data_IF_969346575166
#
_entry.id   IF_969346575166
#
_cell.length_a   1.000
_cell.length_b   1.000
_cell.length_c   1.000
_cell.angle_alpha   90.00
_cell.angle_beta   90.00
_cell.angle_gamma   90.00
#
_symmetry.space_group_name_H-M   'P 1'
#
loop_
_entity.id
_entity.type
_entity.pdbx_description
1 polymer ?
#
# COMPACT_ATOMS: atom_id res chain seq x y z
N UNK A 1 15.50 8.17 23.93
CA UNK A 1 16.35 8.54 24.06
C UNK A 1 17.67 8.37 23.33
N UNK A 2 18.09 9.41 22.35
CA UNK A 2 19.35 8.96 21.59
C UNK A 2 20.56 8.96 22.89
N UNK A 3 20.87 8.24 22.66
CA UNK A 3 22.49 7.97 23.72
C UNK A 3 23.87 9.29 24.17
N UNK A 4 24.16 9.41 24.70
CA UNK A 4 24.66 10.57 24.79
C UNK A 4 26.33 10.54 23.93
N UNK A 5 26.61 9.37 23.19
CA UNK A 5 27.29 8.98 22.22
C UNK A 5 26.81 9.79 20.91
N UNK A 6 25.20 9.63 20.86
CA UNK A 6 25.02 10.38 19.45
C UNK A 6 24.64 12.07 19.34
N UNK A 7 24.76 12.55 20.91
CA UNK A 7 25.28 14.02 20.88
C UNK A 7 26.28 14.25 20.96
N UNK A 8 27.18 13.78 21.48
CA UNK A 8 28.90 13.86 21.55
C UNK A 8 29.10 13.96 19.95
N UNK A 9 28.68 12.91 18.92
CA UNK A 9 28.93 12.88 17.60
C UNK A 9 28.40 14.20 16.92
N UNK A 10 26.74 14.51 17.34
CA UNK A 10 26.85 16.00 16.64
C UNK A 10 27.25 16.92 17.10
N UNK A 11 27.86 17.23 18.21
CA UNK A 11 28.91 18.44 18.35
C UNK A 11 29.95 17.94 18.05
N UNK A 12 30.62 16.93 17.79
CA UNK A 12 31.83 16.60 17.05
C UNK A 12 31.84 16.78 15.83
N UNK A 13 31.04 16.89 15.09
CA UNK A 13 30.97 17.27 13.59
C UNK A 13 30.39 18.62 13.65
N UNK A 14 31.03 19.74 14.69
CA UNK A 14 30.97 21.23 14.61
C UNK A 14 32.33 21.36 13.04
N UNK A 15 32.83 20.58 12.28
CA UNK A 15 33.46 21.21 10.77
C UNK A 15 32.40 22.53 10.76
N UNK A 16 33.20 23.59 10.36
CA UNK A 16 32.69 25.13 10.10
C UNK A 16 31.62 24.41 8.22
N UNK A 17 30.48 24.95 8.51
CA UNK A 17 29.30 24.67 7.69
C UNK A 17 30.05 26.00 6.73
N UNK A 18 31.07 25.86 6.10
CA UNK A 18 31.69 26.48 5.09
C UNK A 18 30.50 26.38 3.82
N UNK A 19 30.25 27.41 3.55
CA UNK A 19 29.49 28.24 2.30
C UNK A 19 28.83 27.18 1.35
N UNK A 20 27.89 25.97 1.85
CA UNK A 20 27.20 25.00 0.94
C UNK A 20 25.99 25.50 0.51
N UNK A 21 25.69 26.49 1.01
CA UNK A 21 24.07 27.11 0.98
C UNK A 21 23.73 27.57 -0.33
N UNK A 22 24.33 27.54 -1.06
CA UNK A 22 24.24 28.06 -2.45
C UNK A 22 24.40 27.23 -4.05
N UNK A 23 24.99 26.32 -3.10
CA UNK A 23 24.74 25.06 -4.04
C UNK A 23 24.00 23.69 -4.19
N UNK A 24 23.07 23.95 -2.66
CA UNK A 24 22.72 22.65 -2.63
C UNK A 24 21.11 22.91 -3.76
N UNK A 25 20.51 24.25 -3.97
CA UNK A 25 19.10 23.90 -4.60
C UNK A 25 19.69 23.68 -5.85
N UNK A 26 20.46 24.25 -6.32
CA UNK A 26 21.09 24.11 -8.21
C UNK A 26 21.47 22.35 -7.83
N UNK A 27 21.94 21.82 -6.88
CA UNK A 27 22.34 20.53 -7.29
C UNK A 27 20.68 19.63 -7.20
N UNK A 28 20.22 19.61 -6.16
CA UNK A 28 18.53 19.62 -6.00
C UNK A 28 17.45 19.58 -7.97
N UNK A 29 17.42 20.78 -8.36
CA UNK A 29 17.29 21.30 -9.75
C UNK A 29 17.60 20.75 -11.26
N UNK A 30 19.40 20.33 -10.91
CA UNK A 30 20.17 19.51 -11.39
C UNK A 30 19.45 17.74 -11.66
N UNK A 31 19.66 17.55 -10.36
CA UNK A 31 19.06 16.00 -10.25
C UNK A 31 17.35 15.97 -10.90
N UNK A 32 16.39 16.79 -10.65
CA UNK A 32 15.33 17.00 -11.12
C UNK A 32 15.43 17.28 -12.45
N UNK A 33 16.08 17.81 -13.09
CA UNK A 33 16.09 18.02 -14.21
C UNK A 33 16.90 16.31 -15.54
N UNK A 34 17.82 15.77 -14.68
CA UNK A 34 18.32 14.65 -14.95
C UNK A 34 17.13 13.46 -15.33
N UNK A 35 16.27 13.50 -14.17
CA UNK A 35 15.41 12.44 -14.27
C UNK A 35 14.48 12.55 -15.12
N UNK A 36 13.93 13.87 -15.42
CA UNK A 36 12.69 14.28 -15.92
C UNK A 36 13.09 13.91 -17.86
N UNK A 37 14.55 14.38 -18.13
CA UNK A 37 15.20 13.84 -19.08
C UNK A 37 15.22 12.67 -19.27
N UNK A 38 15.61 11.77 -17.99
CA UNK A 38 15.83 10.18 -18.66
C UNK A 38 14.32 9.82 -18.67
N UNK A 39 13.24 10.19 -18.16
CA UNK A 39 11.62 9.46 -18.08
C UNK A 39 11.14 10.38 -19.51
N UNK A 40 11.72 11.49 -20.13
CA UNK A 40 11.08 11.79 -21.30
C UNK A 40 11.79 11.27 -22.51
N UNK A 41 13.07 10.64 -22.71
CA UNK A 41 13.77 9.97 -23.66
C UNK A 41 13.03 8.45 -23.12
N UNK A 42 13.06 7.82 -21.97
CA UNK A 42 13.27 6.74 -21.92
C UNK A 42 10.81 6.48 -22.33
N UNK A 43 10.02 7.16 -21.85
CA UNK A 43 8.59 6.95 -22.15
C UNK A 43 8.20 7.76 -23.69
N UNK A 44 8.62 9.06 -23.84
CA UNK A 44 8.17 9.81 -25.12
C UNK A 44 9.09 9.48 -26.45
N UNK A 45 9.97 9.11 -26.49
CA UNK A 45 11.19 8.79 -27.34
C UNK A 45 11.60 7.16 -27.74
N UNK A 46 10.54 6.40 -26.68
CA UNK A 46 11.02 4.41 -26.34
C UNK A 46 12.27 4.22 -26.53
N UNK A 47 13.46 5.42 -26.41
CA UNK A 47 15.17 4.41 -26.33
C UNK A 47 15.28 3.94 -25.51
N UNK A 48 14.98 2.89 -24.69
CA UNK A 48 14.96 2.17 -23.54
C UNK A 48 14.33 0.97 -23.28
N UNK A 49 13.82 -0.32 -22.96
CA UNK A 49 12.56 -0.82 -22.48
C UNK A 49 12.84 -0.12 -20.85
N UNK A 50 12.01 0.16 -20.02
CA UNK A 50 11.74 0.87 -18.60
C UNK A 50 12.35 -0.57 -17.78
N UNK A 51 11.78 -1.85 -18.28
CA UNK A 51 12.37 -2.76 -17.07
C UNK A 51 13.16 -3.91 -18.37
N UNK A 52 14.23 -4.34 -18.60
CA UNK A 52 14.72 -4.66 -19.38
C UNK A 52 14.66 -6.67 -18.75
N UNK A 53 14.48 -7.15 -18.92
CA UNK A 53 14.47 -8.97 -19.23
C UNK A 53 14.98 -9.68 -19.68
N UNK A 54 15.57 -10.81 -19.07
CA UNK A 54 16.17 -12.20 -19.56
C UNK A 54 15.28 -13.45 -18.90
N UNK A 55 14.47 -14.30 -19.32
CA UNK A 55 14.00 -15.66 -19.05
C UNK A 55 15.16 -16.56 -19.09
N UNK A 56 15.47 -17.57 -18.48
CA UNK A 56 16.14 -18.55 -18.45
C UNK A 56 15.26 -19.97 -18.69
N UNK A 57 15.29 -20.55 -20.05
CA UNK A 57 14.75 -21.47 -20.16
C UNK A 57 15.63 -22.96 -20.40
N UNK A 58 17.05 -22.98 -20.21
CA UNK A 58 17.41 -24.21 -19.84
C UNK A 58 17.88 -24.86 -18.73
N UNK A 59 18.52 -24.17 -17.84
CA UNK A 59 19.53 -24.98 -16.77
C UNK A 59 18.39 -24.39 -15.48
N UNK A 60 18.24 -23.27 -15.63
CA UNK A 60 17.02 -22.83 -14.62
C UNK A 60 15.55 -22.28 -15.47
N UNK A 61 14.76 -23.14 -15.60
CA UNK A 61 13.73 -22.65 -16.19
C UNK A 61 12.46 -22.27 -15.61
N UNK A 62 11.87 -21.21 -16.15
CA UNK A 62 11.15 -20.24 -15.31
C UNK A 62 12.10 -19.17 -14.52
N UNK A 63 13.27 -19.36 -13.93
CA UNK A 63 13.93 -17.97 -13.27
C UNK A 63 14.62 -17.10 -14.65
N UNK A 64 14.08 -15.77 -14.21
CA UNK A 64 14.37 -14.15 -15.19
C UNK A 64 15.23 -13.73 -14.16
N UNK A 65 15.68 -12.72 -14.66
CA UNK A 65 16.56 -11.39 -14.17
C UNK A 65 16.22 -10.16 -15.28
N UNK A 66 15.49 -9.63 -13.73
CA UNK A 66 14.82 -7.97 -14.68
C UNK A 66 15.60 -7.21 -13.78
N UNK A 67 15.59 -5.74 -14.16
CA UNK A 67 16.38 -4.59 -13.53
C UNK A 67 15.45 -3.29 -14.03
N UNK A 68 14.72 -2.57 -13.05
CA UNK A 68 14.61 -1.37 -13.31
C UNK A 68 15.32 -0.49 -13.70
N UNK A 69 15.81 0.05 -14.55
CA UNK A 69 16.56 0.86 -14.55
C UNK A 69 16.56 2.37 -14.74
N UNK A 70 16.56 3.07 -13.01
CA UNK A 70 15.94 4.42 -12.94
C UNK A 70 16.96 5.27 -11.77
N UNK A 71 17.04 6.81 -12.38
CA UNK A 71 17.93 7.56 -11.88
C UNK A 71 17.26 7.24 -10.30
N UNK A 72 16.20 7.49 -9.61
CA UNK A 72 15.28 7.57 -8.92
C UNK A 72 15.77 6.15 -7.56
N UNK A 73 15.67 5.31 -8.40
CA UNK A 73 15.99 3.82 -7.57
C UNK A 73 17.66 3.56 -7.12
N UNK A 74 18.33 4.21 -8.16
CA UNK A 74 19.50 4.51 -8.06
C UNK A 74 19.85 4.93 -6.51
N UNK A 75 19.17 6.23 -6.67
CA UNK A 75 19.39 7.72 -5.33
C UNK A 75 19.28 6.67 -4.44
N UNK A 76 17.88 5.99 -4.23
CA UNK A 76 17.49 5.31 -3.48
C UNK A 76 18.45 4.13 -2.94
N UNK A 77 18.70 3.30 -3.92
CA UNK A 77 20.18 2.36 -3.10
C UNK A 77 21.23 2.79 -3.09
N UNK A 78 21.74 4.23 -3.16
CA UNK A 78 22.96 5.24 -3.13
C UNK A 78 22.85 5.44 -1.17
N UNK A 79 21.49 6.05 -0.77
CA UNK A 79 21.34 6.35 0.32
C UNK A 79 21.45 4.84 1.35
N UNK A 80 20.51 4.02 1.04
CA UNK A 80 19.82 2.69 2.16
C UNK A 80 21.62 2.36 2.41
N UNK A 81 22.33 2.54 1.31
CA UNK A 81 23.34 1.26 0.82
C UNK A 81 23.74 0.11 1.15
N UNK A 82 24.58 -0.38 0.77
CA UNK A 82 25.00 -1.91 0.41
C UNK A 82 24.68 -2.55 1.12
N UNK A 83 24.54 -2.67 2.56
CA UNK A 83 23.97 -3.94 3.08
C UNK A 83 22.61 -4.11 3.08
N UNK A 84 21.72 -2.81 3.22
CA UNK A 84 20.44 -3.11 2.87
C UNK A 84 20.05 -3.29 1.67
N UNK A 85 20.63 -2.92 1.09
CA UNK A 85 20.41 -3.17 -0.81
C UNK A 85 20.74 -4.36 -1.38
N UNK A 86 22.17 -5.16 -0.93
CA UNK A 86 22.33 -6.27 -0.78
C UNK A 86 20.76 -7.36 -0.04
N UNK A 87 20.63 -7.04 1.06
CA UNK A 87 19.18 -7.85 1.68
C UNK A 87 18.48 -8.17 0.73
N UNK A 88 17.52 -6.62 0.27
CA UNK A 88 16.40 -6.56 -0.71
C UNK A 88 16.93 -7.53 -2.29
N UNK A 89 18.01 -7.45 -2.83
CA UNK A 89 18.67 -8.06 -4.24
C UNK A 89 18.25 -9.59 -3.52
N UNK A 90 19.20 -9.63 -2.38
CA UNK A 90 19.21 -11.47 -2.13
C UNK A 90 17.79 -11.94 -1.78
N UNK A 91 16.11 -11.36 -1.50
CA UNK A 91 15.41 -11.59 -1.68
C UNK A 91 14.74 -11.71 -3.24
N UNK A 92 15.07 -11.11 -4.09
CA UNK A 92 14.63 -10.95 -5.00
C UNK A 92 15.41 -12.34 -6.01
N UNK A 93 16.47 -12.57 -5.74
CA UNK A 93 17.50 -14.03 -6.01
C UNK A 93 16.97 -15.40 -5.76
N UNK A 94 16.37 -15.02 -4.13
CA UNK A 94 16.03 -16.32 -3.52
C UNK A 94 14.06 -16.45 -4.89
N UNK A 95 13.72 -15.66 -5.24
CA UNK A 95 12.30 -15.69 -5.58
C UNK A 95 12.57 -15.98 -6.80
N UNK A 96 13.21 -15.32 -7.60
CA UNK A 96 13.49 -15.83 -8.85
C UNK A 96 14.09 -16.67 -9.56
N UNK A 97 15.39 -16.56 -9.22
CA UNK A 97 16.17 -17.90 -9.52
C UNK A 97 15.99 -19.22 -8.72
N UNK A 98 15.45 -18.87 -7.53
CA UNK A 98 15.91 -20.15 -6.32
C UNK A 98 14.17 -20.79 -6.78
N UNK A 99 12.99 -20.09 -5.82
CA UNK A 99 11.36 -20.72 -5.76
C UNK A 99 11.00 -20.82 -7.57
N UNK A 100 10.79 -19.39 -8.32
CA UNK A 100 10.05 -20.11 -9.29
C UNK A 100 10.77 -21.21 -10.12
N UNK A 101 12.14 -21.01 -10.17
CA UNK A 101 12.35 -22.75 -11.00
C UNK A 101 12.09 -23.91 -10.13
N UNK A 102 12.68 -23.99 -9.09
CA UNK A 102 12.03 -25.05 -7.72
C UNK A 102 10.12 -25.31 -8.32
N UNK A 103 9.47 -24.37 -8.18
CA UNK A 103 8.45 -24.25 -8.25
C UNK A 103 7.62 -25.15 -9.93
N UNK A 104 8.87 -24.56 -10.96
CA UNK A 104 8.42 -25.01 -12.07
C UNK A 104 8.99 -26.15 -12.06
N UNK A 105 10.37 -27.01 -11.29
CA UNK A 105 10.79 -27.96 -11.93
C UNK A 105 9.90 -29.18 -10.92
N UNK A 106 9.54 -29.37 -9.77
CA UNK A 106 8.47 -29.99 -9.21
C UNK A 106 6.98 -29.75 -10.00
N UNK A 107 6.90 -28.61 -10.01
CA UNK A 107 5.00 -28.77 -10.85
C UNK A 107 5.04 -28.98 -12.54
N UNK A 108 6.31 -29.36 -13.13
CA UNK A 108 6.30 -29.76 -14.19
C UNK A 108 6.01 -31.18 -15.02
N UNK A 109 5.14 -32.14 -13.89
CA UNK A 109 5.34 -32.92 -13.97
C UNK A 109 3.60 -33.46 -13.57
N UNK A 110 2.70 -32.02 -12.98
CA UNK A 110 1.48 -32.15 -12.56
C UNK A 110 0.70 -31.71 -14.11
N UNK A 111 -0.63 -32.69 -13.97
CA UNK A 111 -1.60 -32.33 -15.38
C UNK A 111 -2.82 -31.33 -14.70
N UNK A 112 -2.81 -31.18 -13.44
CA UNK A 112 -3.98 -30.36 -13.42
C UNK A 112 -3.47 -29.14 -12.10
N UNK A 113 -4.07 -28.47 -12.27
CA UNK A 113 -3.94 -26.60 -11.57
C UNK A 113 -3.84 -26.89 -10.05
N UNK A 114 -2.93 -26.37 -9.46
CA UNK A 114 -2.49 -26.67 -7.58
C UNK A 114 -3.02 -25.02 -7.23
N UNK A 115 -4.07 -25.15 -6.63
CA UNK A 115 -4.54 -24.12 -6.05
C UNK A 115 -3.37 -23.21 -5.41
N UNK A 116 -3.37 -21.97 -5.25
CA UNK A 116 -4.04 -20.92 -6.27
C UNK A 116 -3.98 -20.79 -7.11
N UNK A 117 -3.60 -21.33 -8.20
CA UNK A 117 -3.44 -20.93 -9.50
C UNK A 117 -3.96 -21.53 -10.42
N UNK A 118 -4.60 -21.54 -11.37
CA UNK A 118 -6.11 -21.15 -12.07
C UNK A 118 -5.38 -22.47 -13.51
N UNK A 119 -4.07 -22.42 -14.05
CA UNK A 119 -3.76 -23.42 -14.56
C UNK A 119 -2.72 -24.32 -14.37
N UNK A 120 -2.48 -25.56 -15.24
CA UNK A 120 -1.29 -26.10 -14.43
C UNK A 120 0.45 -25.73 -14.73
N UNK A 121 0.96 -25.63 -13.17
CA UNK A 121 2.30 -24.76 -13.83
C UNK A 121 3.15 -24.91 -14.82
N UNK A 122 3.33 -26.00 -15.48
CA UNK A 122 3.46 -25.96 -16.80
C UNK A 122 3.76 -25.08 -17.78
N UNK A 123 2.20 -24.54 -17.81
CA UNK A 123 1.79 -23.87 -18.97
C UNK A 123 2.12 -22.10 -18.26
N UNK A 124 2.41 -22.12 -16.86
CA UNK A 124 2.54 -20.92 -16.39
C UNK A 124 4.10 -19.65 -16.48
N UNK A 125 3.56 -18.85 -16.67
CA UNK A 125 4.74 -18.17 -17.07
C UNK A 125 5.51 -17.59 -15.67
N UNK A 126 6.34 -16.84 -15.63
CA UNK A 126 7.39 -16.74 -14.40
C UNK A 126 6.57 -15.53 -13.64
N UNK A 127 5.68 -14.99 -14.04
CA UNK A 127 4.92 -13.85 -13.37
C UNK A 127 3.97 -14.43 -12.97
N UNK A 128 2.96 -15.81 -13.72
CA UNK A 128 2.03 -16.57 -12.57
C UNK A 128 2.41 -17.00 -11.53
N UNK A 129 3.61 -17.86 -12.11
CA UNK A 129 4.12 -18.18 -10.70
C UNK A 129 4.41 -17.66 -9.30
N UNK A 130 4.19 -16.50 -9.79
CA UNK A 130 5.09 -15.38 -8.57
C UNK A 130 3.53 -15.04 -8.25
N UNK A 131 2.66 -14.44 -8.84
CA UNK A 131 1.27 -14.27 -8.40
C UNK A 131 0.38 -15.47 -7.83
N UNK A 132 1.24 -16.36 -8.22
CA UNK A 132 -0.10 -17.76 -7.43
C UNK A 132 0.41 -18.35 -6.45
N UNK A 133 2.02 -18.22 -6.25
CA UNK A 133 2.64 -19.05 -4.85
C UNK A 133 3.81 -17.96 -4.58
N UNK A 134 4.46 -17.51 -5.25
CA UNK A 134 5.83 -16.64 -4.65
C UNK A 134 4.89 -15.72 -3.91
N UNK A 135 4.66 -14.67 -4.04
CA UNK A 135 3.72 -13.44 -3.32
C UNK A 135 2.88 -14.03 -2.36
N UNK A 136 2.52 -15.05 -1.85
CA UNK A 136 1.90 -15.43 -0.96
C UNK A 136 3.42 -16.13 0.31
N UNK A 137 4.12 -16.74 -0.44
CA UNK A 137 5.43 -16.91 1.10
C UNK A 137 5.70 -15.66 1.00
N UNK A 138 6.39 -15.20 0.31
CA UNK A 138 7.08 -13.73 0.63
C UNK A 138 5.75 -12.82 1.39
N UNK A 139 4.36 -13.00 1.32
CA UNK A 139 3.64 -11.91 2.65
C UNK A 139 3.59 -12.71 3.70
N UNK A 140 3.64 -14.07 4.03
CA UNK A 140 4.14 -15.04 4.95
C UNK A 140 5.53 -14.23 5.65
N UNK A 141 6.70 -14.56 5.07
CA UNK A 141 7.66 -13.97 5.28
C UNK A 141 7.83 -12.94 6.16
N UNK A 142 7.00 -11.46 5.50
CA UNK A 142 6.91 -10.36 5.95
C UNK A 142 5.92 -10.08 6.86
N UNK A 143 4.86 -10.88 6.50
CA UNK A 143 4.11 -11.28 8.47
C UNK A 143 4.73 -11.35 9.42
N UNK A 144 5.29 -12.36 9.21
CA UNK A 144 6.54 -13.04 10.47
C UNK A 144 7.78 -11.97 10.90
N UNK A 145 8.05 -11.29 9.84
CA UNK A 145 9.11 -10.47 10.45
C UNK A 145 8.55 -9.16 11.43
N UNK A 146 6.92 -8.95 10.73
CA UNK A 146 6.07 -7.65 11.28
C UNK A 146 5.87 -8.54 12.71
N UNK A 147 5.60 -9.46 12.91
CA UNK A 147 5.13 -10.04 14.11
C UNK A 147 6.49 -9.92 15.15
N UNK A 148 7.54 -10.69 14.59
CA UNK A 148 8.98 -10.71 15.15
C UNK A 148 9.41 -8.98 15.94
N UNK A 149 9.40 -8.05 14.72
CA UNK A 149 9.79 -6.67 15.11
C UNK A 149 8.85 -5.98 16.53
N UNK A 150 7.71 -6.49 16.03
CA UNK A 150 6.64 -5.77 17.25
C UNK A 150 6.83 -6.30 18.23
N UNK A 151 7.08 -8.12 18.64
CA UNK A 151 7.75 -8.26 19.62
C UNK A 151 8.98 -7.61 20.34
N UNK A 152 9.91 -7.31 19.59
CA UNK A 152 11.09 -7.22 19.92
C UNK A 152 11.05 -5.77 20.36
N UNK A 153 9.97 -4.78 19.75
CA UNK A 153 9.52 -3.93 20.39
C UNK A 153 8.73 -3.17 21.24
N UNK A 154 7.64 -4.33 21.87
CA UNK A 154 7.07 -4.55 22.80
C UNK A 154 7.96 -3.74 24.54
N UNK A 155 8.97 -3.60 24.62
CA UNK A 155 9.53 -3.05 26.13
C UNK A 155 10.08 -1.57 25.29
N UNK A 156 9.81 -1.03 24.65
CA UNK A 156 10.06 0.81 24.30
C UNK A 156 8.85 1.06 23.74
N UNK A 157 7.51 0.40 23.45
CA UNK A 157 6.27 0.75 23.31
C UNK A 157 5.47 0.97 25.01
N UNK A 158 5.91 -0.09 25.76
CA UNK A 158 5.38 -0.03 27.44
C UNK A 158 6.35 1.08 27.73
N UNK A 159 7.17 1.80 27.59
CA UNK A 159 8.07 2.51 28.17
C UNK A 159 7.21 3.92 27.13
N UNK A 160 7.02 4.23 26.07
CA UNK A 160 6.49 4.68 25.69
C UNK A 160 5.06 5.25 26.42
N UNK A 161 4.02 4.29 26.54
CA UNK A 161 2.98 4.25 27.27
C UNK A 161 3.01 4.73 28.73
N UNK A 162 3.55 4.54 29.06
CA UNK A 162 4.39 4.96 30.65
C UNK A 162 4.67 6.24 30.77
N UNK A 163 5.56 6.79 29.80
CA UNK A 163 6.10 8.39 29.64
C UNK A 163 4.70 8.83 29.09
N UNK A 164 3.88 8.85 28.12
CA UNK A 164 2.59 9.62 28.13
C UNK A 164 1.63 9.38 28.79
N UNK A 165 1.68 8.65 29.90
CA UNK A 165 0.74 8.29 31.17
C UNK A 165 1.20 9.37 32.02
N UNK A 166 2.43 9.78 32.37
CA UNK A 166 3.15 10.00 33.30
C UNK A 166 2.87 11.80 33.06
N UNK A 167 3.31 11.87 31.56
CA UNK A 167 3.05 13.72 31.15
C UNK A 167 1.56 13.90 31.53
N UNK A 168 0.80 12.78 30.96
CA UNK A 168 -1.14 13.01 31.68
C UNK A 168 -1.04 13.63 32.85
N UNK A 169 -0.33 13.11 34.19
CA UNK A 169 -1.14 13.12 35.09
C UNK A 169 0.11 14.00 35.54
N UNK A 170 0.69 14.99 35.31
CA UNK A 170 1.16 16.57 35.20
C UNK A 170 2.42 16.00 36.30
N UNK A 171 2.91 14.89 36.19
CA UNK A 171 4.80 14.72 36.62
C UNK A 171 5.87 15.06 36.27
N UNK A 172 5.62 15.98 35.03
CA UNK A 172 6.59 16.82 34.78
C UNK A 172 6.38 18.27 35.39
N UNK A 173 7.21 18.82 36.57
CA UNK A 173 7.15 19.85 36.77
C UNK A 173 7.80 21.01 36.38
N UNK A 174 8.19 20.85 35.28
CA UNK A 174 9.22 21.45 34.54
C UNK A 174 8.03 22.71 34.15
N UNK A 175 7.85 23.62 34.04
CA UNK A 175 7.02 24.42 33.83
C UNK A 175 7.42 25.13 32.32
N UNK A 176 6.35 24.80 31.27
CA UNK A 176 5.88 25.11 29.94
C UNK A 176 6.88 25.92 29.43
N UNK A 177 8.03 26.81 29.97
CA UNK A 177 8.48 28.11 29.71
C UNK A 177 10.23 27.93 29.92
N UNK A 178 10.62 26.59 30.54
CA UNK A 178 12.15 26.43 30.61
C UNK A 178 12.61 25.44 29.59
N UNK A 179 12.08 24.62 29.12
CA UNK A 179 12.46 23.82 28.08
C UNK A 179 12.89 24.31 26.78
N UNK A 180 14.07 24.20 25.97
CA UNK A 180 14.50 24.35 24.94
C UNK A 180 13.85 24.47 23.46
N UNK A 181 13.55 25.38 22.76
CA UNK A 181 12.68 24.98 21.55
C UNK A 181 12.68 23.49 21.19
N UNK A 182 13.67 23.24 21.20
CA UNK A 182 14.31 21.84 20.17
C UNK A 182 13.21 20.59 21.00
N UNK A 183 12.86 20.95 21.90
CA UNK A 183 12.52 19.51 23.19
C UNK A 183 11.06 19.74 23.04
N UNK A 184 10.04 21.07 22.29
CA UNK A 184 8.97 21.60 22.52
C UNK A 184 8.16 20.43 21.64
N UNK A 185 7.42 19.42 22.04
CA UNK A 185 6.24 18.59 21.23
C UNK A 185 4.98 18.95 21.37
N UNK A 186 3.85 18.75 20.31
CA UNK A 186 2.72 19.03 21.31
C UNK A 186 2.52 18.32 21.89
N UNK A 187 1.30 19.04 22.62
CA UNK A 187 0.71 18.56 24.31
C UNK A 187 -0.08 17.18 23.95
N UNK A 188 0.36 16.44 24.60
CA UNK A 188 -0.75 14.77 24.34
C UNK A 188 -1.81 14.74 24.75
N UNK A 189 -2.50 16.02 25.34
CA UNK A 189 -3.94 16.20 25.28
C UNK A 189 -4.51 16.57 24.30
N UNK A 190 -3.61 17.49 22.89
CA UNK A 190 -4.41 17.41 21.44
C UNK A 190 -3.90 16.10 20.91
N UNK A 191 -3.03 15.45 21.32
CA UNK A 191 -3.24 14.05 20.62
C UNK A 191 -4.46 13.12 20.96
N UNK A 192 -4.60 12.90 21.73
CA UNK A 192 -5.49 12.37 22.67
C UNK A 192 -7.11 12.98 21.77
N UNK A 193 -6.93 13.92 22.12
CA UNK A 193 -8.31 14.54 21.34
C UNK A 193 -8.61 14.44 20.26
N UNK A 194 -7.52 14.43 19.24
CA UNK A 194 -7.17 14.34 17.68
C UNK A 194 -7.29 12.96 17.39
N UNK A 195 -7.00 12.05 18.06
CA UNK A 195 -7.15 10.32 17.76
C UNK A 195 -9.05 10.35 18.36
N UNK A 196 -8.98 10.71 19.06
CA UNK A 196 -10.93 10.62 19.27
C UNK A 196 -11.27 11.10 18.20
N UNK A 197 -11.41 12.15 18.16
CA UNK A 197 -11.52 13.01 16.98
C UNK A 197 -11.99 12.03 15.59
N UNK A 198 -11.08 11.60 15.21
CA UNK A 198 -10.85 10.87 13.95
C UNK A 198 -11.00 9.17 13.81
N UNK A 199 -11.46 8.66 15.29
CA UNK A 199 -11.94 7.45 15.58
C UNK A 199 -13.32 7.81 15.51
N UNK A 200 -13.84 8.75 16.09
CA UNK A 200 -15.34 8.72 16.00
C UNK A 200 -16.00 8.90 14.25
N UNK A 201 -14.87 10.10 13.62
CA UNK A 201 -15.46 9.91 12.46
C UNK A 201 -15.53 9.19 11.22
N UNK A 202 -14.41 8.05 11.77
CA UNK A 202 -14.18 6.83 10.87
C UNK A 202 -15.31 6.09 10.93
N UNK A 203 -15.72 6.15 12.62
CA UNK A 203 -17.11 5.06 12.95
C UNK A 203 -18.37 5.42 12.55
N UNK A 204 -18.91 6.82 12.41
CA UNK A 204 -19.54 7.44 11.53
C UNK A 204 -19.89 7.31 9.80
N UNK A 205 -18.89 7.25 9.31
CA UNK A 205 -18.59 7.35 7.99
C UNK A 205 -19.27 5.70 7.88
N UNK A 206 -20.54 6.10 6.81
CA UNK A 206 -21.21 5.05 6.50
C UNK A 206 -20.55 3.92 5.41
N UNK A 207 -19.86 4.74 4.53
CA UNK A 207 -18.91 4.18 3.73
C UNK A 207 -18.14 3.04 4.04
N UNK A 208 -17.44 3.35 5.36
CA UNK A 208 -16.31 2.25 5.74
C UNK A 208 -17.00 1.36 6.37
N UNK A 209 -18.29 1.04 6.63
CA UNK A 209 -19.11 0.34 7.37
C UNK A 209 -18.10 -0.54 8.67
N UNK A 210 -17.56 0.82 9.58
CA UNK A 210 -17.33 0.22 10.66
C UNK A 210 -17.86 -0.02 11.74
N UNK A 211 -17.30 -0.98 12.40
CA UNK A 211 -17.86 -1.26 14.04
C UNK A 211 -17.37 -0.99 15.18
N UNK A 212 -17.90 -1.15 16.09
CA UNK A 212 -16.85 -0.47 17.62
C UNK A 212 -15.82 -1.66 17.50
N UNK A 213 -15.82 -2.95 17.27
CA UNK A 213 -14.52 -3.73 17.04
C UNK A 213 -13.76 -3.31 16.31
N UNK A 214 -14.01 -3.29 14.84
CA UNK A 214 -13.10 -2.75 13.56
C UNK A 214 -12.31 -1.58 14.60
N UNK A 215 -13.06 -0.52 14.69
CA UNK A 215 -12.29 0.97 15.91
C UNK A 215 -11.58 0.56 16.43
N UNK A 216 -11.67 -0.73 17.33
CA UNK A 216 -11.30 -0.57 18.52
C UNK A 216 -9.56 -1.87 18.05
N UNK A 217 -9.77 -2.27 17.10
CA UNK A 217 -8.40 -2.92 16.29
C UNK A 217 -7.77 -1.68 15.59
N UNK A 218 -8.36 -1.08 14.77
CA UNK A 218 -7.59 0.40 14.73
C UNK A 218 -6.76 0.82 15.23
N UNK A 219 -7.33 0.67 16.58
CA UNK A 219 -6.34 1.98 17.54
C UNK A 219 -5.49 0.88 18.16
N UNK A 220 -6.01 -0.38 18.57
CA UNK A 220 -5.08 -1.54 19.36
C UNK A 220 -3.44 -1.70 17.96
N UNK A 221 -3.92 -2.41 16.42
CA UNK A 221 -2.90 -2.20 16.09
C UNK A 221 -2.58 -1.10 14.97
N UNK A 222 -2.97 -0.09 14.65
CA UNK A 222 -2.31 1.45 14.35
C UNK A 222 -1.14 1.48 15.10
N UNK A 223 -1.45 1.60 16.64
CA UNK A 223 -0.28 2.23 17.79
C UNK A 223 0.87 1.08 17.56
N UNK A 224 0.80 0.24 17.89
CA UNK A 224 1.30 -1.11 17.55
C UNK A 224 2.31 -1.20 16.08
N UNK A 225 1.56 -1.01 14.69
CA UNK A 225 2.20 -0.58 13.54
C UNK A 225 3.15 0.87 13.73
N UNK A 226 2.23 1.80 13.88
CA UNK A 226 2.90 2.81 14.09
C UNK A 226 4.47 3.29 14.84
N UNK A 227 4.07 2.68 15.62
CA UNK A 227 5.61 2.46 16.82
C UNK A 227 6.64 1.15 16.03
N UNK A 228 6.28 0.03 15.27
CA UNK A 228 7.06 -0.63 14.88
C UNK A 228 7.61 0.19 13.75
N UNK A 229 6.76 0.87 12.55
CA UNK A 229 7.28 1.60 11.57
C UNK A 229 8.27 2.98 11.83
N UNK A 230 7.69 3.83 12.82
CA UNK A 230 8.42 5.15 13.33
C UNK A 230 9.88 4.54 13.68
N UNK A 231 9.90 3.13 14.50
CA UNK A 231 11.83 2.95 14.80
C UNK A 231 11.91 2.07 14.06
N UNK A 232 11.71 1.29 13.36
CA UNK A 232 12.58 1.42 11.77
C UNK A 232 12.64 2.31 10.91
N UNK A 233 12.03 3.25 10.48
CA UNK A 233 12.29 4.48 9.74
C UNK A 233 13.38 4.84 10.30
N UNK A 234 13.41 5.22 11.16
CA UNK A 234 14.38 5.86 12.43
C UNK A 234 15.95 5.21 12.41
N UNK A 235 15.65 3.86 12.45
CA UNK A 235 16.96 3.09 11.95
C UNK A 235 17.39 2.89 10.89
N UNK A 236 16.78 3.07 9.89
CA UNK A 236 17.31 2.58 8.59
C UNK A 236 17.50 4.03 8.08
N UNK A 237 16.86 5.13 8.36
CA UNK A 237 17.20 6.32 8.17
C UNK A 237 16.35 6.74 6.33
N UNK A 238 15.61 5.80 6.02
CA UNK A 238 15.15 5.93 4.95
C UNK A 238 13.69 5.53 4.57
N UNK A 239 12.37 5.95 4.20
CA UNK A 239 11.00 5.15 4.09
C UNK A 239 10.98 4.21 3.12
N UNK A 240 11.68 3.43 3.61
CA UNK A 240 11.68 1.83 3.04
C UNK A 240 11.18 0.86 4.13
N UNK A 241 10.53 1.48 4.81
CA UNK A 241 9.88 0.05 5.80
C UNK A 241 8.76 -0.74 5.17
N UNK A 242 8.72 -1.62 5.93
CA UNK A 242 7.83 -2.79 5.44
C UNK A 242 6.41 -2.70 5.78
N UNK A 243 5.86 -1.31 5.45
CA UNK A 243 4.73 -1.11 5.36
C UNK A 243 3.49 -1.95 4.89
N UNK A 244 4.10 -2.75 3.46
CA UNK A 244 2.94 -3.96 3.15
C UNK A 244 3.02 -5.26 3.97
N UNK A 245 3.89 -5.36 4.69
CA UNK A 245 4.49 -6.55 5.53
C UNK A 245 3.08 -6.23 7.20
N UNK A 246 3.33 -4.82 7.93
CA UNK A 246 2.55 -4.53 9.00
C UNK A 246 0.69 -4.76 8.30
N UNK A 247 0.74 -3.99 6.84
CA UNK A 247 -0.65 -4.59 6.23
C UNK A 247 -1.69 -5.66 6.22
N UNK A 248 -0.56 -6.62 5.65
CA UNK A 248 -0.80 -8.35 5.80
C UNK A 248 -1.10 -8.53 7.01
N UNK A 249 -0.15 -8.64 7.89
CA UNK A 249 -0.70 -8.78 9.36
C UNK A 249 -1.42 -8.21 10.06
N UNK A 250 -1.95 -6.99 9.85
CA UNK A 250 -2.98 -6.32 10.27
C UNK A 250 -4.75 -7.18 9.46
N UNK A 251 -4.56 -7.31 8.20
CA UNK A 251 -5.62 -8.15 8.12
C UNK A 251 -5.67 -9.44 8.14
N UNK A 252 -4.64 -10.31 8.40
CA UNK A 252 -4.70 -11.43 9.11
C UNK A 252 -4.85 -11.62 10.25
N UNK A 253 -4.20 -10.46 11.50
CA UNK A 253 -5.09 -10.53 12.44
C UNK A 253 -6.49 -10.04 12.69
N UNK A 254 -6.93 -9.36 11.80
CA UNK A 254 -8.41 -9.22 11.83
C UNK A 254 -9.37 -9.99 11.26
N UNK A 255 -8.93 -10.61 10.09
CA UNK A 255 -9.52 -11.59 9.55
C UNK A 255 -9.62 -12.45 10.97
N UNK A 256 -8.50 -12.97 11.39
CA UNK A 256 -8.71 -13.68 12.25
C UNK A 256 -9.57 -14.08 13.72
N UNK A 257 -9.64 -12.79 14.18
CA UNK A 257 -10.86 -12.34 14.87
C UNK A 257 -11.68 -12.49 14.62
N UNK A 258 -12.16 -11.74 13.24
CA UNK A 258 -13.84 -12.33 12.85
C UNK A 258 -13.93 -13.33 12.35
N UNK A 259 -13.10 -14.84 12.19
CA UNK A 259 -13.52 -15.79 12.38
C UNK A 259 -13.97 -16.28 13.20
N UNK A 260 -13.73 -16.32 14.29
CA UNK A 260 -13.27 -16.87 15.74
C UNK A 260 -14.55 -15.52 16.34
N UNK A 261 -15.16 -14.85 15.80
CA UNK A 261 -16.67 -14.41 16.01
C UNK A 261 -17.41 -15.09 14.95
N UNK A 262 -16.98 -16.01 14.15
CA UNK A 262 -18.24 -16.11 12.96
C UNK A 262 -18.52 -15.16 12.05
N UNK A 263 -17.84 -14.11 11.58
CA UNK A 263 -17.97 -13.26 10.96
C UNK A 263 -17.99 -12.77 9.57
N UNK A 264 -18.36 -13.70 8.95
CA UNK A 264 -17.88 -14.00 7.59
C UNK A 264 -18.24 -13.70 6.53
N UNK A 265 -19.94 -13.28 6.52
CA UNK A 265 -20.44 -12.59 5.52
C UNK A 265 -19.66 -11.47 4.93
N UNK A 266 -20.19 -10.84 3.62
CA UNK A 266 -19.73 -9.89 3.06
C UNK A 266 -19.71 -8.13 3.36
N UNK A 267 -20.61 -7.84 4.39
CA UNK A 267 -20.14 -6.85 4.75
C UNK A 267 -18.56 -6.87 5.76
N UNK A 268 -18.52 -7.63 6.27
CA UNK A 268 -17.25 -7.79 6.88
C UNK A 268 -15.69 -7.24 6.49
N UNK A 269 -15.82 -8.31 4.79
CA UNK A 269 -14.58 -7.86 3.99
C UNK A 269 -14.32 -6.58 4.04
N UNK A 270 -15.42 -5.18 4.07
CA UNK A 270 -15.50 -4.34 4.12
C UNK A 270 -14.66 -3.27 4.88
N UNK A 271 -15.27 -4.24 6.15
CA UNK A 271 -14.49 -3.56 7.37
C UNK A 271 -13.10 -3.93 7.29
N UNK A 272 -13.06 -5.43 7.43
CA UNK A 272 -11.69 -5.72 7.74
C UNK A 272 -10.58 -5.22 6.38
N UNK A 273 -10.67 -4.68 4.94
CA UNK A 273 -10.21 -3.98 4.14
C UNK A 273 -9.94 -2.28 4.89
N UNK A 274 -11.40 -2.17 5.33
CA UNK A 274 -11.36 -0.88 5.84
C UNK A 274 -9.74 -0.81 7.21
N UNK A 275 -9.91 -1.08 7.84
CA UNK A 275 -9.56 -1.23 9.41
C UNK A 275 -7.32 -1.78 8.93
N UNK A 276 -7.73 -2.69 7.33
CA UNK A 276 -6.28 -2.84 6.95
C UNK A 276 -5.72 -1.30 6.22
N UNK A 277 -6.71 -0.86 5.52
CA UNK A 277 -6.08 0.09 5.00
C UNK A 277 -5.59 1.50 5.86
N UNK A 278 -6.77 1.61 6.94
CA UNK A 278 -6.19 3.00 7.63
C UNK A 278 -4.77 2.69 8.63
N UNK A 279 -4.26 1.55 9.04
CA UNK A 279 -3.59 0.93 10.20
C UNK A 279 -2.55 1.20 8.86
N UNK A 280 -2.10 0.86 7.74
CA UNK A 280 -1.27 1.07 6.89
C UNK A 280 -0.89 2.26 6.59
N UNK A 281 -1.93 3.49 6.46
CA UNK A 281 -1.75 4.88 5.96
C UNK A 281 -1.09 5.31 7.56
N UNK A 282 -2.02 4.90 8.69
CA UNK A 282 -1.57 5.67 10.28
C UNK A 282 -0.26 4.94 10.11
N UNK A 283 0.73 3.55 9.77
CA UNK A 283 2.07 3.14 10.00
C UNK A 283 2.64 4.24 9.03
N UNK A 284 2.30 4.24 7.62
CA UNK A 284 3.05 5.00 6.50
C UNK A 284 3.39 6.22 6.97
N UNK A 285 2.71 7.34 7.83
CA UNK A 285 2.24 8.43 8.21
C UNK A 285 3.46 8.33 9.36
N UNK A 286 3.13 7.62 10.38
CA UNK A 286 4.42 7.12 11.57
C UNK A 286 5.89 7.33 11.60
N UNK A 287 6.05 6.27 10.33
CA UNK A 287 7.55 6.28 9.44
C UNK A 287 8.00 7.86 8.84
N UNK A 288 6.92 8.26 7.99
CA UNK A 288 7.46 9.65 7.42
C UNK A 288 7.33 10.54 8.63
N UNK A 289 6.80 11.20 9.59
CA UNK A 289 6.94 11.61 10.68
C UNK A 289 8.29 11.80 11.32
N UNK A 290 8.28 10.21 11.67
CA UNK A 290 9.79 9.86 12.49
C UNK A 290 11.08 10.35 11.50
N UNK A 291 11.15 10.34 10.26
CA UNK A 291 12.12 11.16 9.54
C UNK A 291 12.09 12.65 9.29
N UNK A 292 10.63 12.85 9.32
CA UNK A 292 10.94 14.83 9.12
C UNK A 292 11.31 15.12 10.63
N UNK A 293 10.75 14.59 11.83
CA UNK A 293 11.50 14.69 12.96
C UNK A 293 12.67 14.73 13.06
N UNK A 294 13.50 13.78 12.89
CA UNK A 294 14.57 13.42 12.71
C UNK A 294 15.61 14.17 11.98
N UNK A 295 15.39 14.86 10.99
CA UNK A 295 15.96 15.84 9.89
C UNK A 295 15.77 16.92 10.37
N UNK A 296 14.51 17.57 11.33
CA UNK A 296 14.50 18.70 11.99
C UNK A 296 15.40 19.00 13.31
N UNK A 297 15.28 17.35 14.22
CA UNK A 297 16.58 17.31 15.11
C UNK A 297 17.96 17.98 15.00
N UNK A 298 18.34 17.58 13.42
CA UNK A 298 19.33 17.81 13.10
C UNK A 298 19.73 18.90 12.44
N UNK A 299 19.09 19.68 12.22
CA UNK A 299 19.28 21.39 11.64
C UNK A 299 18.39 22.43 13.17
N UNK A 300 17.98 21.87 13.71
CA UNK A 300 17.26 22.32 15.40
C UNK A 300 16.33 22.96 15.23
N UNK A 301 15.50 22.41 14.12
CA UNK A 301 13.91 23.19 14.02
C UNK A 301 13.19 22.71 15.16
N UNK A 302 12.20 23.34 15.26
CA UNK A 302 10.78 22.82 16.93
C UNK A 302 10.04 21.84 16.52
N UNK A 303 10.30 20.71 17.09
CA UNK A 303 9.37 19.54 16.73
C UNK A 303 7.66 19.92 16.70
N UNK A 304 7.33 21.01 17.35
CA UNK A 304 5.79 21.48 17.57
C UNK A 304 5.59 21.92 16.25
N UNK A 305 5.93 23.08 15.57
CA UNK A 305 6.10 23.76 14.54
C UNK A 305 5.74 22.02 12.95
N UNK A 306 6.79 21.46 13.21
CA UNK A 306 6.87 20.40 12.30
C UNK A 306 5.93 19.26 12.15
N UNK A 307 4.89 18.94 13.62
CA UNK A 307 4.28 18.37 13.73
C UNK A 307 2.62 18.87 13.32
N UNK A 308 2.95 20.13 13.03
CA UNK A 308 1.58 21.30 12.85
C UNK A 308 1.51 20.97 11.36
N UNK A 309 3.25 21.31 10.71
CA UNK A 309 3.25 20.92 9.25
C UNK A 309 2.51 19.92 8.68
N UNK A 310 3.51 18.94 8.88
CA UNK A 310 3.14 17.36 8.75
C UNK A 310 1.00 17.23 8.79
N UNK A 311 0.22 17.63 9.94
CA UNK A 311 -0.71 17.57 10.03
C UNK A 311 -1.52 18.85 8.85
N UNK A 312 -1.13 19.56 8.67
CA UNK A 312 -1.54 20.27 7.40
C UNK A 312 -1.51 19.79 5.96
N UNK A 313 0.11 19.16 6.15
CA UNK A 313 0.51 18.45 4.76
C UNK A 313 -0.50 17.32 4.66
N UNK A 314 -0.88 16.44 5.45
CA UNK A 314 -1.56 15.57 5.25
C UNK A 314 -3.22 15.66 4.94
N UNK A 315 -3.49 16.85 5.57
CA UNK A 315 -5.01 17.37 5.11
C UNK A 315 -5.11 17.77 4.27
N UNK A 316 -4.10 18.26 3.36
CA UNK A 316 -4.43 18.83 2.30
C UNK A 316 -3.74 17.42 0.47
N UNK A 317 -2.62 16.93 1.59
CA UNK A 317 -2.74 15.82 0.55
C UNK A 317 -3.80 14.47 0.57
N UNK A 318 -4.78 14.80 1.51
CA UNK A 318 -5.80 13.62 1.43
C UNK A 318 -7.34 14.51 0.93
N UNK A 319 -6.90 15.63 0.53
CA UNK A 319 -8.14 16.12 0.18
C UNK A 319 -7.81 16.17 -1.99
N UNK A 320 -6.96 16.25 -1.65
CA UNK A 320 -6.12 16.16 -3.24
C UNK A 320 -6.33 14.46 -3.71
N UNK A 321 -5.39 13.54 -3.57
CA UNK A 321 -5.50 12.29 -3.46
C UNK A 321 -6.78 11.79 -4.30
N UNK A 322 -7.74 11.92 -3.07
CA UNK A 322 -9.02 11.29 -3.21
C UNK A 322 -9.50 11.55 -5.12
N UNK A 323 -10.28 12.64 -5.34
CA UNK A 323 -10.09 13.11 -6.71
C UNK A 323 -9.30 12.70 -7.60
N UNK A 324 -7.90 13.03 -7.34
CA UNK A 324 -6.91 11.89 -8.46
C UNK A 324 -6.93 10.55 -8.95
N UNK A 325 -7.03 9.55 -7.31
CA UNK A 325 -7.08 8.35 -7.44
C UNK A 325 -8.71 7.91 -8.15
N UNK A 326 -9.62 8.83 -8.37
CA UNK A 326 -10.84 8.37 -9.07
C UNK A 326 -10.68 8.43 -10.36
N UNK A 327 -9.90 9.69 -11.00
CA UNK A 327 -9.83 9.85 -12.36
C UNK A 327 -8.39 8.72 -12.54
N UNK A 328 -7.40 8.43 -12.08
CA UNK A 328 -6.73 6.99 -12.46
C UNK A 328 -7.43 5.88 -12.57
N UNK A 329 -8.48 5.84 -11.61
CA UNK A 329 -9.22 4.65 -11.43
C UNK A 329 -10.26 4.38 -13.44
N UNK A 330 -10.45 5.56 -13.28
CA UNK A 330 -11.60 5.91 -14.64
C UNK A 330 -10.28 5.65 -15.73
N UNK A 331 -9.22 6.41 -16.04
CA UNK A 331 -8.52 6.05 -17.35
C UNK A 331 -7.65 4.65 -17.27
N UNK A 332 -7.55 4.19 -15.77
CA UNK A 332 -6.94 3.13 -16.55
C UNK A 332 -8.00 1.52 -16.23
N UNK A 333 -9.47 1.89 -16.69
CA UNK A 333 -10.60 1.19 -16.80
C UNK A 333 -10.39 1.01 -18.08
N UNK A 334 -10.08 -0.83 -18.43
CA UNK A 334 -10.20 -1.23 -19.53
C UNK A 334 -11.39 -1.94 -19.99
N UNK A 335 -12.19 -1.62 -21.28
CA UNK A 335 -13.69 -2.01 -21.47
C UNK A 335 -13.21 -2.77 -22.51
N UNK A 336 -13.57 -4.39 -22.65
CA UNK A 336 -13.60 -5.08 -23.59
C UNK A 336 -14.93 -5.21 -24.23
N UNK A 337 -15.24 -4.72 -25.58
CA UNK A 337 -16.08 -5.17 -26.49
C UNK A 337 -16.81 -6.36 -26.45
N UNK A 338 -18.56 -6.30 -26.31
CA UNK A 338 -18.94 -7.69 -26.43
C UNK A 338 -18.43 -8.54 -27.57
N UNK A 339 -18.23 -8.30 -28.67
CA UNK A 339 -17.90 -9.38 -29.58
C UNK A 339 -16.32 -9.77 -29.80
N UNK A 340 -15.92 -9.52 -28.43
CA UNK A 340 -14.50 -9.89 -28.15
C UNK A 340 -14.66 -11.38 -26.93
N UNK A 341 -15.50 -11.06 -25.95
CA UNK A 341 -15.96 -11.99 -24.94
C UNK A 341 -17.28 -12.94 -25.37
N UNK A 342 -18.01 -12.76 -26.37
CA UNK A 342 -19.27 -13.65 -26.61
C UNK A 342 -19.33 -14.14 -27.96
N UNK A 343 -19.05 -14.87 -28.31
CA UNK A 343 -19.60 -15.99 -29.41
C UNK A 343 -21.40 -15.72 -30.10
N UNK A 344 -21.60 -15.35 -28.96
CA UNK A 344 -23.85 -15.82 -29.18
C UNK A 344 -24.48 -14.57 -28.99
N UNK A 345 -25.53 -14.48 -29.48
CA UNK A 345 -26.40 -13.29 -29.39
C UNK A 345 -26.29 -12.11 -27.90
N UNK A 346 -26.71 -11.12 -28.49
CA UNK A 346 -26.38 -9.87 -27.60
C UNK A 346 -27.53 -10.48 -26.07
N UNK A 347 -26.84 -10.20 -24.62
CA UNK A 347 -27.35 -10.55 -23.91
C UNK A 347 -28.37 -9.57 -23.11
N UNK A 348 -29.32 -9.16 -23.54
CA UNK A 348 -30.64 -8.09 -22.62
C UNK A 348 -30.87 -8.56 -21.60
N UNK A 349 -31.01 -7.69 -20.53
CA UNK A 349 -31.30 -7.23 -19.64
C UNK A 349 -32.91 -6.98 -19.25
N UNK A 350 -33.60 -6.84 -18.07
CA UNK A 350 -35.12 -6.75 -17.93
C UNK A 350 -34.91 -5.63 -17.08
N UNK A 351 -35.90 -4.51 -17.06
CA UNK A 351 -35.93 -3.15 -16.75
C UNK A 351 -35.63 -2.79 -15.06
N UNK A 352 -36.19 -4.32 -14.61
CA UNK A 352 -36.56 -4.88 -13.17
C UNK A 352 -35.25 -4.71 -12.92
N UNK A 353 -34.40 -5.36 -13.20
CA UNK A 353 -32.82 -5.56 -13.24
C UNK A 353 -31.94 -4.33 -13.50
N UNK A 354 -31.91 -3.48 -14.26
CA UNK A 354 -31.81 -2.56 -14.49
C UNK A 354 -32.03 -1.66 -13.60
N UNK A 355 -32.90 -1.32 -13.08
CA UNK A 355 -33.30 -0.48 -12.15
C UNK A 355 -32.54 -0.69 -11.03
N UNK A 356 -32.66 -1.79 -10.52
CA UNK A 356 -31.64 -2.11 -9.53
C UNK A 356 -30.14 -2.08 -9.25
N UNK A 357 -29.20 -1.95 -10.29
CA UNK A 357 -27.94 -1.94 -10.89
C UNK A 357 -27.79 -0.18 -10.06
N UNK A 358 -26.25 -0.67 -10.25
CA UNK A 358 -25.33 0.84 -9.43
C UNK A 358 -25.19 1.61 -10.89
N UNK A 359 -25.52 2.89 -11.19
CA UNK A 359 -25.19 3.50 -11.81
C UNK A 359 -23.31 3.54 -12.39
N UNK A 360 -22.70 3.17 -13.32
CA UNK A 360 -21.60 3.31 -13.73
C UNK A 360 -20.88 4.83 -14.32
N UNK A 361 -20.33 5.13 -13.74
CA UNK A 361 -19.26 6.41 -13.50
C UNK A 361 -18.71 6.52 -15.18
N UNK A 362 -17.95 5.50 -15.56
CA UNK A 362 -17.36 5.43 -16.51
C UNK A 362 -18.08 5.28 -17.71
N UNK A 363 -17.46 5.68 -18.96
CA UNK A 363 -17.78 5.97 -20.37
C UNK A 363 -17.22 5.04 -21.15
N UNK A 364 -17.78 3.68 -21.93
CA UNK A 364 -16.91 3.04 -22.56
C UNK A 364 -16.42 3.78 -23.85
N UNK A 365 -15.43 3.71 -24.77
CA UNK A 365 -14.85 4.16 -26.01
C UNK A 365 -15.85 4.28 -26.88
N UNK A 366 -16.78 5.66 -27.80
CA UNK A 366 -17.56 5.48 -28.76
C UNK A 366 -18.97 5.46 -27.94
N UNK A 367 -19.11 5.50 -27.17
CA UNK A 367 -20.28 5.57 -26.76
C UNK A 367 -21.36 6.87 -26.09
N UNK A 368 -22.04 7.28 -26.20
CA UNK A 368 -22.64 8.82 -25.61
C UNK A 368 -23.70 8.06 -24.99
N UNK A 369 -24.03 7.58 -23.86
CA UNK A 369 -25.35 7.01 -23.06
C UNK A 369 -25.11 6.91 -21.41
N UNK A 370 -26.08 6.80 -20.75
CA UNK A 370 -25.88 6.12 -18.89
C UNK A 370 -25.70 4.88 -18.89
N UNK A 371 -24.59 4.66 -18.20
CA UNK A 371 -24.63 3.24 -17.81
C UNK A 371 -24.81 2.26 -16.30
N UNK A 372 -25.02 1.35 -16.56
CA UNK A 372 -25.19 0.38 -15.08
C UNK A 372 -23.90 -0.37 -15.15
N UNK A 373 -23.13 -0.65 -13.37
CA UNK A 373 -22.63 -1.67 -13.69
C UNK A 373 -23.17 -3.10 -13.28
N UNK A 374 -22.96 -4.19 -14.09
CA UNK A 374 -23.53 -5.76 -13.82
C UNK A 374 -22.61 -6.35 -13.44
N UNK A 375 -22.53 -6.77 -11.78
CA UNK A 375 -22.04 -7.89 -11.58
C UNK A 375 -22.43 -9.28 -11.36
N UNK A 376 -21.79 -10.21 -12.37
CA UNK A 376 -22.35 -12.02 -12.37
C UNK A 376 -21.66 -12.50 -11.64
N UNK A 377 -22.40 -13.31 -10.89
CA UNK A 377 -21.71 -14.27 -9.82
C UNK A 377 -21.35 -15.67 -10.49
N UNK A 378 -20.64 -16.33 -10.08
CA UNK A 378 -20.32 -17.85 -10.24
C UNK A 378 -21.94 -18.94 -10.13
N UNK A 379 -21.71 -19.48 -11.00
CA UNK A 379 -22.91 -20.82 -10.53
C UNK A 379 -22.97 -21.24 -9.04
N UNK A 380 -22.25 -21.09 -8.48
CA UNK A 380 -22.01 -21.75 -7.10
C UNK A 380 -22.44 -20.44 -6.00
N UNK A 381 -22.47 -19.18 -6.03
CA UNK A 381 -22.67 -18.34 -5.08
C UNK A 381 -24.02 -18.13 -4.63
N UNK A 382 -24.21 -17.46 -3.82
CA UNK A 382 -25.31 -16.94 -3.46
C UNK A 382 -26.08 -15.74 -3.36
N UNK A 383 -27.03 -15.13 -4.22
CA UNK A 383 -27.33 -13.89 -5.00
C UNK A 383 -27.35 -12.88 -3.62
N UNK A 384 -26.64 -11.92 -3.44
CA UNK A 384 -26.62 -10.75 -2.26
C UNK A 384 -27.26 -9.66 -3.59
N UNK A 385 -28.04 -9.00 -2.43
CA UNK A 385 -29.17 -7.71 -3.53
C UNK A 385 -28.44 -7.45 -4.23
N UNK A 386 -27.39 -7.26 -4.48
CA UNK A 386 -26.88 -6.29 -6.07
C UNK A 386 -25.90 -7.15 -7.13
N UNK A 387 -26.36 -8.27 -6.71
CA UNK A 387 -26.21 -9.28 -8.26
C UNK A 387 -26.87 -9.75 -8.44
N UNK A 388 -27.13 -9.99 -9.77
CA UNK A 388 -28.34 -10.25 -10.50
C UNK A 388 -27.61 -11.82 -11.34
N UNK A 389 -28.16 -12.97 -11.65
CA UNK A 389 -27.94 -13.72 -12.46
C UNK A 389 -28.54 -13.82 -14.03
N UNK A 390 -27.46 -13.32 -14.76
CA UNK A 390 -28.42 -13.25 -16.63
C UNK A 390 -27.75 -14.38 -17.14
N UNK A 391 -28.59 -15.25 -17.14
CA UNK A 391 -28.64 -16.42 -18.57
C UNK A 391 -27.25 -16.46 -19.34
N UNK A 392 -26.51 -17.13 -19.85
CA UNK A 392 -25.61 -17.20 -20.66
C UNK A 392 -24.76 -16.09 -21.00
N UNK A 393 -24.40 -15.73 -19.69
CA UNK A 393 -23.01 -14.79 -18.95
C UNK A 393 -21.97 -15.38 -18.20
N UNK A 394 -21.02 -15.21 -18.24
CA UNK A 394 -19.68 -15.72 -18.07
C UNK A 394 -19.77 -14.66 -16.68
N UNK A 395 -18.80 -15.20 -15.54
CA UNK A 395 -18.55 -14.58 -14.27
C UNK A 395 -17.77 -13.27 -14.30
N UNK A 396 -18.47 -12.46 -13.79
CA UNK A 396 -17.40 -11.13 -14.12
C UNK A 396 -18.37 -9.88 -14.01
N UNK A 397 -17.53 -8.51 -14.04
CA UNK A 397 -17.98 -7.21 -14.09
C UNK A 397 -18.23 -6.85 -15.46
N UNK A 398 -19.86 -6.19 -15.59
CA UNK A 398 -19.87 -6.42 -16.99
C UNK A 398 -21.03 -4.40 -16.99
N UNK A 399 -20.97 -3.64 -18.33
CA UNK A 399 -20.89 -2.34 -18.51
C UNK A 399 -22.46 -2.69 -19.12
N UNK A 400 -23.82 -2.12 -18.54
CA UNK A 400 -25.30 -2.50 -19.29
C UNK A 400 -25.25 -1.00 -19.63
N UNK A 401 -26.19 -1.03 -21.06
CA UNK A 401 -26.34 0.22 -21.44
C UNK A 401 -27.88 0.47 -21.73
N UNK A 402 -27.92 1.94 -20.83
CA UNK A 402 -29.57 1.67 -20.45
C UNK A 402 -30.88 1.79 -21.41
N UNK A 403 -30.41 2.51 -22.28
CA UNK A 403 -30.88 3.05 -23.23
C UNK A 403 -31.27 1.21 -24.15
N UNK A 404 -30.19 0.72 -24.67
CA UNK A 404 -30.46 -0.40 -25.53
C UNK A 404 -30.64 -1.60 -24.71
N UNK A 405 -30.45 -1.81 -23.15
CA UNK A 405 -30.80 -2.37 -22.41
C UNK A 405 -29.98 -3.84 -22.87
N UNK A 406 -28.38 -4.01 -23.18
CA UNK A 406 -27.71 -4.67 -23.23
C UNK A 406 -26.35 -4.80 -22.68
N UNK A 407 -26.16 -6.02 -22.56
CA UNK A 407 -24.21 -6.64 -22.49
C UNK A 407 -23.76 -5.62 -23.41
N UNK A 408 -22.68 -3.99 -23.03
CA UNK A 408 -21.75 -3.77 -24.37
C UNK A 408 -20.86 -4.35 -24.04
N UNK A 409 -20.28 -3.90 -22.67
CA UNK A 409 -18.64 -4.09 -22.50
C UNK A 409 -18.25 -5.14 -21.61
N UNK A 410 -17.20 -5.93 -21.20
CA UNK A 410 -16.81 -6.19 -20.09
C UNK A 410 -16.11 -5.72 -19.22
N UNK A 411 -15.55 -5.18 -18.12
CA UNK A 411 -14.80 -4.05 -17.50
C UNK A 411 -13.53 -5.66 -16.85
N UNK A 412 -12.45 -5.51 -17.71
CA UNK A 412 -11.42 -6.23 -17.48
C UNK A 412 -10.37 -5.50 -15.97
N UNK A 413 -10.56 -6.15 -14.93
CA UNK A 413 -10.36 -5.61 -13.35
C UNK A 413 -8.55 -6.41 -13.64
N UNK A 414 -8.14 -7.31 -14.41
CA UNK A 414 -7.03 -7.80 -14.54
C UNK A 414 -6.44 -6.77 -15.00
N UNK A 415 -5.24 -5.81 -14.77
CA UNK A 415 -4.37 -5.31 -15.11
C UNK A 415 -2.94 -6.35 -14.77
N UNK A 416 -3.03 -7.13 -16.25
CA UNK A 416 -1.83 -7.54 -16.51
C UNK A 416 -1.27 -5.99 -17.27
N UNK A 417 -0.14 -5.72 -16.64
CA UNK A 417 1.00 -5.30 -16.59
C UNK A 417 1.83 -6.04 -17.51
N UNK A 418 1.91 -6.09 -19.16
CA UNK A 418 2.57 -6.54 -20.10
C UNK A 418 3.47 -5.51 -20.42
#
# INVERSE_FOLDING_TARGET
>A
GASDESRAAAHSAGAPLEETEAGGGKIIFAGFGIGLVYKAVMVALRGWKDVPEKVFTSILKGGSVSAEISPELLGVGYIIGPRISAIMCAGGVLAYLVLIPAIKFFGDGLTHALPPGTIPIREMSHYQIRGAYVLYIGAGAVAAGGIISLARSLPTIWQGIKGGLRDLRGGSSQAAGDRPRTDQDLSMKWVLIGCLVLITAITLAPTLRMNVLGAVLIVVLGFLFVTVSSRLTGEIGSSSNPISGMTVATLLLTCGVFLILGWTSPPYYVTALSVGAIVCIAASNGGTTSQDLKTGFLVGATPKYQQYAILVGALASALVLGPILLRLNDAATVYVPQATFQQVEPVSVTDDVITALPSWRGTPPGAGGSYKKLAQLDESAAPDSKTVRVPNLAPGNYVVDVRTKQVTHKIDETFSAE
#
